data_IF_603846899854
#
_entry.id   IF_603846899854
#
_cell.length_a   1.000
_cell.length_b   1.000
_cell.length_c   1.000
_cell.angle_alpha   90.00
_cell.angle_beta   90.00
_cell.angle_gamma   90.00
#
_symmetry.space_group_name_H-M   'P 1'
#
loop_
_entity.id
_entity.type
_entity.pdbx_description
1 polymer ?
#
# COMPACT_ATOMS: atom_id res chain seq x y z
N UNK A 1 15.93 -5.56 -3.06
CA UNK A 1 15.03 -5.16 -2.05
C UNK A 1 14.91 -5.84 -1.27
N UNK A 2 14.80 -6.14 -0.10
CA UNK A 2 14.56 -7.46 0.80
C UNK A 2 13.01 -6.85 0.99
N UNK A 3 12.52 -7.89 1.79
CA UNK A 3 11.15 -7.66 2.30
C UNK A 3 10.88 -7.00 3.17
N UNK A 4 11.61 -6.91 4.27
CA UNK A 4 11.48 -6.20 5.53
C UNK A 4 11.67 -4.52 4.85
N UNK A 5 12.87 -4.93 4.26
CA UNK A 5 12.98 -3.20 3.91
C UNK A 5 11.77 -2.37 2.85
N UNK A 6 11.32 -3.36 2.06
CA UNK A 6 9.82 -3.22 1.49
C UNK A 6 8.61 -2.44 1.77
N UNK A 7 8.64 -3.66 2.84
CA UNK A 7 7.65 -3.70 3.44
C UNK A 7 7.55 -2.52 4.55
N UNK A 8 9.02 -1.67 5.19
CA UNK A 8 9.10 -0.41 6.09
C UNK A 8 8.55 0.62 5.24
N UNK A 9 9.20 0.54 4.12
CA UNK A 9 9.05 1.64 2.80
C UNK A 9 7.74 1.93 2.63
N UNK A 10 6.67 1.01 2.28
CA UNK A 10 5.48 0.65 1.96
C UNK A 10 4.74 1.40 3.24
N UNK A 11 4.84 0.98 4.59
CA UNK A 11 3.99 1.72 5.61
C UNK A 11 4.18 2.93 6.11
N UNK A 12 5.41 3.58 5.43
CA UNK A 12 5.52 4.94 5.20
C UNK A 12 4.95 5.92 4.71
N UNK A 13 5.04 5.05 3.49
CA UNK A 13 3.94 5.74 2.62
C UNK A 13 2.79 5.88 3.43
N UNK A 14 2.34 4.53 3.53
CA UNK A 14 0.91 4.27 3.83
C UNK A 14 0.82 5.30 5.11
N UNK A 15 1.40 5.70 5.95
CA UNK A 15 1.37 6.39 7.15
C UNK A 15 0.72 7.61 6.10
N UNK A 16 2.22 8.24 5.53
CA UNK A 16 2.26 9.35 5.21
C UNK A 16 0.96 9.75 4.59
N UNK A 17 0.11 9.14 3.40
CA UNK A 17 -0.99 9.29 2.83
C UNK A 17 -2.58 9.27 3.26
N UNK A 18 -2.69 8.23 4.15
CA UNK A 18 -3.41 7.72 4.81
C UNK A 18 -3.38 8.79 6.28
N UNK A 19 -2.80 8.70 6.85
CA UNK A 19 -2.69 9.49 8.15
C UNK A 19 -2.63 8.46 8.85
N UNK A 20 -2.28 7.54 8.95
CA UNK A 20 -2.80 6.52 10.28
C UNK A 20 -1.58 6.06 10.94
N UNK A 21 -1.86 5.44 12.36
CA UNK A 21 -0.99 4.96 13.22
C UNK A 21 -0.20 3.97 12.32
N UNK A 22 1.23 3.51 12.47
CA UNK A 22 1.79 2.33 12.12
C UNK A 22 1.55 1.53 12.72
N UNK A 23 0.81 1.51 13.74
CA UNK A 23 0.69 0.06 14.29
C UNK A 23 -0.17 -0.65 14.00
N UNK A 24 -1.65 0.46 12.90
CA UNK A 24 -2.57 -0.37 12.15
C UNK A 24 -2.29 -0.45 10.64
N UNK A 25 -1.44 -0.50 10.30
CA UNK A 25 -0.85 -1.34 9.23
C UNK A 25 0.05 -2.43 8.99
N UNK A 26 -1.05 -3.30 9.21
CA UNK A 26 -0.42 -4.81 8.98
C UNK A 26 -0.66 -5.79 7.58
N UNK A 27 -0.56 -6.65 7.80
CA UNK A 27 -0.97 -7.35 6.57
C UNK A 27 -2.00 -7.89 6.64
N UNK A 28 -2.49 -8.41 7.36
CA UNK A 28 -4.50 -8.38 7.51
C UNK A 28 -5.63 -6.87 7.58
N UNK A 29 -4.96 -6.39 8.16
CA UNK A 29 -5.73 -4.95 7.94
C UNK A 29 -6.01 -4.57 6.56
N UNK A 30 -7.56 -4.40 6.31
CA UNK A 30 -7.97 -3.57 5.59
C UNK A 30 -8.06 -2.25 5.13
N UNK A 31 -8.27 -1.91 3.91
CA UNK A 31 -7.96 -0.22 3.66
C UNK A 31 -9.14 0.56 4.38
N UNK A 32 -10.29 -0.31 3.74
CA UNK A 32 -11.22 0.59 3.92
C UNK A 32 -12.20 0.26 5.96
N UNK A 33 -11.95 -0.68 5.76
CA UNK A 33 -12.47 -0.99 7.47
C UNK A 33 -11.68 -0.88 8.20
N UNK A 34 -10.45 -1.16 8.15
CA UNK A 34 -9.20 -1.04 9.08
C UNK A 34 -8.44 0.59 9.56
N UNK A 35 -8.35 1.04 8.17
CA UNK A 35 -7.55 2.10 8.08
C UNK A 35 -8.38 3.47 7.46
N UNK A 36 -9.73 3.28 6.88
CA UNK A 36 -10.48 4.13 6.67
C UNK A 36 -10.50 4.57 5.11
N UNK A 37 -9.92 4.10 4.68
CA UNK A 37 -9.27 4.68 3.15
C UNK A 37 -10.52 4.66 2.24
N UNK A 38 -10.76 5.14 1.27
CA UNK A 38 -11.40 5.21 0.18
C UNK A 38 -11.15 4.98 -1.13
N UNK A 39 -11.62 4.68 -2.47
CA UNK A 39 -10.92 4.54 -3.27
C UNK A 39 -9.97 6.06 -4.23
N UNK A 40 -10.42 7.23 -3.61
CA UNK A 40 -9.44 7.99 -3.81
C UNK A 40 -8.15 7.90 -2.88
N UNK A 41 -8.15 7.56 -2.08
CA UNK A 41 -7.28 7.36 -1.02
C UNK A 41 -6.04 6.11 -1.45
N UNK A 42 -6.70 5.15 -1.82
CA UNK A 42 -5.62 3.93 -2.36
C UNK A 42 -5.06 4.58 -3.77
N UNK A 43 -6.12 5.27 -4.68
CA UNK A 43 -5.16 5.97 -5.55
C UNK A 43 -4.05 6.31 -5.45
N UNK A 44 -4.04 7.41 -4.42
CA UNK A 44 -2.98 8.27 -3.60
C UNK A 44 -1.83 7.44 -3.39
N UNK A 45 -2.19 6.91 -2.13
CA UNK A 45 -1.29 5.84 -2.04
C UNK A 45 -0.78 5.08 -2.75
N UNK A 46 -1.11 4.59 -4.24
CA UNK A 46 -0.58 3.85 -4.92
C UNK A 46 0.57 4.66 -5.59
N UNK A 47 -0.21 5.62 -5.82
CA UNK A 47 0.76 6.75 -7.05
C UNK A 47 2.20 7.49 -5.87
N UNK A 48 1.96 7.08 -4.84
CA UNK A 48 2.94 7.32 -3.89
C UNK A 48 4.16 6.26 -3.47
N UNK A 49 3.68 4.84 -4.16
CA UNK A 49 3.99 3.75 -3.94
C UNK A 49 4.97 3.61 -5.37
N UNK A 50 4.23 3.80 -6.31
CA UNK A 50 5.04 3.90 -7.86
C UNK A 50 6.33 4.73 -7.65
N UNK A 51 5.59 5.93 -7.33
CA UNK A 51 6.98 6.90 -6.88
C UNK A 51 8.29 6.06 -6.12
N UNK A 52 7.81 5.84 -5.09
CA UNK A 52 9.00 4.90 -4.26
C UNK A 52 9.83 3.98 -4.82
N UNK A 53 9.03 3.18 -5.11
CA UNK A 53 9.97 1.86 -5.76
C UNK A 53 9.92 2.05 -7.41
N UNK A 54 9.66 2.57 -7.89
CA UNK A 54 9.93 3.29 -9.43
C UNK A 54 9.08 1.97 -9.98
N UNK A 55 7.84 1.81 -9.78
CA UNK A 55 7.27 1.05 -10.51
C UNK A 55 5.84 1.39 -10.85
N UNK A 56 4.77 0.55 -11.98
CA UNK A 56 4.10 0.67 -12.83
C UNK A 56 2.58 -0.33 -11.79
N UNK A 57 1.97 0.08 -11.53
CA UNK A 57 0.53 -0.15 -11.40
C UNK A 57 -0.71 0.03 -12.48
N UNK A 58 -1.47 -0.78 -12.64
CA UNK A 58 -2.53 -1.05 -13.43
C UNK A 58 -3.54 -0.75 -12.34
N UNK A 59 -4.89 0.17 -13.15
CA UNK A 59 -5.84 0.16 -12.96
C UNK A 59 -6.73 -0.99 -12.23
N UNK A 60 -6.52 -2.21 -13.15
CA UNK A 60 -7.56 -3.48 -13.00
C UNK A 60 -6.51 -3.77 -11.49
N UNK A 61 -5.10 -3.64 -11.61
CA UNK A 61 -4.48 -4.17 -10.07
C UNK A 61 -4.85 -3.87 -9.07
N UNK A 62 -5.76 -2.71 -9.25
CA UNK A 62 -5.61 -1.58 -7.82
C UNK A 62 -6.94 -2.31 -7.92
N UNK A 63 -8.15 -2.12 -8.63
CA UNK A 63 -9.51 -2.45 -8.27
C UNK A 63 -9.34 -3.95 -7.19
N UNK A 64 -8.67 -4.84 -7.36
CA UNK A 64 -8.73 -5.85 -6.74
C UNK A 64 -7.52 -5.76 -4.88
N UNK A 65 -7.34 -4.95 -4.96
CA UNK A 65 -6.45 -4.27 -3.17
C UNK A 65 -7.42 -4.46 -2.45
N UNK A 66 -7.54 -5.04 -1.37
CA UNK A 66 -8.67 -4.87 -0.01
C UNK A 66 -7.61 -5.12 1.02
N UNK A 67 -6.80 -5.59 0.95
CA UNK A 67 -5.46 -5.66 2.32
C UNK A 67 -4.63 -5.27 2.06
N UNK A 68 -4.28 -4.50 3.45
CA UNK A 68 -2.24 -4.50 2.73
C UNK A 68 -1.71 -5.61 2.59
N UNK A 69 -1.84 -6.61 2.90
CA UNK A 69 -1.14 -7.70 2.19
C UNK A 69 -1.12 -7.82 1.01
N UNK A 70 -2.41 -7.58 0.34
CA UNK A 70 -2.61 -7.81 -1.31
C UNK A 70 -1.93 -6.84 -1.66
N UNK A 71 -2.26 -5.52 -1.36
CA UNK A 71 -1.27 -4.28 -1.42
C UNK A 71 0.50 -4.72 -2.01
N UNK A 72 0.63 -5.10 -0.81
CA UNK A 72 2.61 -5.42 -0.45
C UNK A 72 2.46 -6.51 -1.69
N UNK A 73 2.13 -7.51 -1.35
CA UNK A 73 2.28 -8.07 -2.74
C UNK A 73 2.65 -7.76 -3.77
N UNK A 74 1.64 -7.19 -4.08
CA UNK A 74 1.32 -6.87 -5.56
C UNK A 74 2.58 -6.13 -5.93
N UNK A 75 2.84 -5.13 -4.61
CA UNK A 75 4.50 -4.00 -5.27
C UNK A 75 5.41 -4.99 -5.09
N UNK A 76 5.35 -6.03 -4.00
CA UNK A 76 6.63 -6.26 -3.63
C UNK A 76 6.95 -7.65 -5.51
N UNK A 77 6.05 -8.02 -5.76
CA UNK A 77 6.03 -8.82 -6.81
C UNK A 77 6.98 -8.34 -8.08
N UNK A 78 6.65 -6.95 -8.28
CA UNK A 78 7.15 -6.20 -9.30
C UNK A 78 8.56 -5.54 -9.06
N UNK A 79 9.65 -6.19 -8.30
CA UNK A 79 10.65 -5.35 -7.56
C UNK A 79 11.78 -6.53 -8.27
#
# INVERSE_FOLDING_TARGET
MERNEAFTKFTENTVEVLAVDPSKVTMEASFGDDLGADSLDLVELVMALEETFDIEVAEDELKEIRTVGEAFDLIYAKL
#
